data_IF_386923582421
#
_entry.id   IF_386923582421
#
_cell.length_a   1.000
_cell.length_b   1.000
_cell.length_c   1.000
_cell.angle_alpha   90.00
_cell.angle_beta   90.00
_cell.angle_gamma   90.00
#
_symmetry.space_group_name_H-M   'P 1'
#
loop_
_entity.id
_entity.type
_entity.pdbx_description
1 polymer ?
#
# COMPACT_ATOMS: atom_id res chain seq x y z
N UNK A 1 -0.96 -3.14 3.07
CA UNK A 1 -1.84 -1.88 2.54
C UNK A 1 -3.12 -1.97 1.55
N UNK A 2 -3.00 -2.53 0.02
CA UNK A 2 -3.81 -2.33 -0.81
C UNK A 2 -5.33 -2.95 -0.39
N UNK A 3 -4.65 -4.68 -0.40
CA UNK A 3 -6.07 -5.59 0.07
C UNK A 3 -6.36 -5.24 1.55
N UNK A 4 -5.86 -4.41 2.74
CA UNK A 4 -6.44 -4.80 4.11
C UNK A 4 -7.21 -3.15 4.00
N UNK A 5 -6.87 -2.49 3.16
CA UNK A 5 -8.20 -1.29 3.56
C UNK A 5 -9.29 -1.16 2.06
N UNK A 6 -8.70 -1.65 0.79
CA UNK A 6 -9.82 -1.63 -0.28
C UNK A 6 -10.89 -2.83 0.45
N UNK A 7 -10.81 -3.86 1.22
CA UNK A 7 -11.84 -4.79 1.57
C UNK A 7 -12.42 -4.44 2.78
N UNK A 8 -11.40 -3.75 3.65
CA UNK A 8 -12.67 -2.81 4.61
C UNK A 8 -13.34 -1.90 4.54
N UNK A 9 -12.65 -0.96 3.61
CA UNK A 9 -13.49 0.36 2.92
C UNK A 9 -14.73 -0.48 2.17
N UNK A 10 -14.37 -1.55 1.60
CA UNK A 10 -15.63 -2.49 0.92
C UNK A 10 -16.74 -2.67 1.33
N UNK A 11 -16.30 -3.59 2.90
CA UNK A 11 -17.45 -3.91 3.60
C UNK A 11 -18.09 -2.60 4.54
N UNK A 12 -17.29 -1.71 4.86
CA UNK A 12 -18.12 -0.63 4.92
C UNK A 12 -19.62 -0.04 4.34
N UNK A 13 -18.65 0.22 3.39
CA UNK A 13 -19.51 1.00 1.57
C UNK A 13 -18.64 1.17 0.78
N UNK A 14 -18.98 -0.24 -0.13
CA UNK A 14 -18.18 -0.19 -1.32
C UNK A 14 -18.39 1.20 -2.08
N UNK A 15 -19.14 2.08 -2.15
CA UNK A 15 -18.81 3.35 -2.79
C UNK A 15 -17.65 4.05 -2.51
N UNK A 16 -17.07 3.97 -0.94
CA UNK A 16 -15.95 4.83 -0.99
C UNK A 16 -14.50 4.35 -1.66
N UNK A 17 -14.44 3.41 -2.30
CA UNK A 17 -13.37 2.73 -3.01
C UNK A 17 -13.89 2.70 -4.41
N UNK A 18 -15.59 2.57 -4.69
CA UNK A 18 -15.79 1.75 -6.19
C UNK A 18 -17.33 2.28 -6.50
N UNK A 19 -17.64 2.99 -7.22
CA UNK A 19 -18.68 3.50 -7.79
C UNK A 19 -19.36 2.08 -8.48
N UNK A 20 -21.28 1.95 -8.04
CA UNK A 20 -21.17 0.90 -8.94
C UNK A 20 -21.90 1.01 -10.26
N UNK A 21 -21.61 1.82 -10.89
CA UNK A 21 -21.62 2.00 -12.39
C UNK A 21 -20.87 1.44 -12.79
N UNK A 22 -19.28 1.23 -12.45
CA UNK A 22 -18.31 0.57 -12.75
C UNK A 22 -18.50 -1.00 -12.82
N UNK A 23 -19.43 -1.45 -12.36
CA UNK A 23 -19.75 -3.30 -12.02
C UNK A 23 -19.01 -4.17 -13.84
N UNK A 24 -20.06 -3.25 -14.67
CA UNK A 24 -19.99 -4.08 -16.01
C UNK A 24 -18.71 -3.72 -16.45
N UNK A 25 -17.52 -2.84 -16.01
CA UNK A 25 -16.37 -3.02 -16.75
C UNK A 25 -15.55 -3.27 -15.76
N UNK A 26 -15.91 -3.73 -13.91
CA UNK A 26 -14.95 -4.38 -13.30
C UNK A 26 -15.66 -5.53 -12.38
N UNK A 27 -15.37 -6.70 -13.47
CA UNK A 27 -16.35 -7.67 -12.46
C UNK A 27 -15.73 -8.29 -11.29
N UNK A 28 -16.41 -8.98 -10.49
CA UNK A 28 -15.79 -8.98 -9.28
C UNK A 28 -14.12 -10.17 -9.03
N UNK A 29 -14.37 -10.83 -10.21
CA UNK A 29 -12.82 -11.64 -10.12
C UNK A 29 -11.53 -11.11 -10.11
N UNK A 30 -12.03 -9.39 -11.17
CA UNK A 30 -11.03 -8.43 -11.42
C UNK A 30 -11.07 -7.71 -10.17
N UNK A 31 -11.73 -7.53 -8.92
CA UNK A 31 -11.47 -6.88 -7.77
C UNK A 31 -10.31 -7.88 -7.16
N UNK A 32 -11.23 -9.39 -7.22
CA UNK A 32 -10.21 -10.56 -6.34
C UNK A 32 -8.84 -10.28 -6.82
N UNK A 33 -8.45 -10.34 -8.14
CA UNK A 33 -7.02 -10.01 -8.76
C UNK A 33 -6.65 -9.04 -8.26
N UNK A 34 -6.95 -7.89 -8.17
CA UNK A 34 -6.06 -6.56 -7.97
C UNK A 34 -6.23 -6.82 -6.56
N UNK A 35 -6.76 -6.85 -5.95
CA UNK A 35 -7.11 -6.39 -3.95
C UNK A 35 -7.20 -7.66 -3.00
N UNK A 36 -6.82 -8.82 -3.19
CA UNK A 36 -6.71 -10.18 -3.17
C UNK A 36 -5.58 -11.12 -3.34
N UNK A 37 -5.50 -11.17 -4.32
CA UNK A 37 -3.89 -12.03 -5.01
C UNK A 37 -2.68 -11.07 -4.95
N UNK A 38 -2.88 -9.86 -4.87
CA UNK A 38 -1.55 -8.80 -4.46
C UNK A 38 -1.46 -9.56 -2.98
N UNK A 39 -2.42 -9.21 -2.19
CA UNK A 39 -1.82 -10.11 -0.88
C UNK A 39 -1.22 -11.12 -0.37
N UNK A 40 -1.81 -12.60 -1.04
CA UNK A 40 -1.57 -13.75 -1.19
C UNK A 40 -0.52 -13.88 -2.00
N UNK A 41 -0.08 -13.14 -3.09
CA UNK A 41 1.64 -13.50 -3.48
C UNK A 41 2.11 -12.69 -2.78
N UNK A 42 2.14 -11.65 -2.18
CA UNK A 42 3.10 -11.09 -1.60
C UNK A 42 3.43 -11.75 0.20
N UNK A 43 2.51 -12.68 0.51
CA UNK A 43 2.25 -13.57 1.77
C UNK A 43 3.46 -15.00 1.09
N UNK A 44 3.28 -15.38 -0.21
CA UNK A 44 4.09 -16.55 -0.51
C UNK A 44 5.38 -15.93 -0.73
N UNK A 45 5.40 -15.06 -1.32
CA UNK A 45 6.86 -14.11 -1.73
C UNK A 45 7.37 -14.49 0.02
N UNK A 46 7.14 -13.96 0.99
CA UNK A 46 7.89 -13.39 2.04
C UNK A 46 8.04 -14.99 2.73
N UNK A 47 7.79 -16.01 2.55
CA UNK A 47 8.14 -17.24 3.16
C UNK A 47 8.66 -18.21 1.84
N UNK A 48 8.92 -17.97 0.33
CA UNK A 48 9.45 -18.51 -0.26
C UNK A 48 10.77 -18.03 -0.74
N UNK A 49 10.88 -16.87 -0.47
CA UNK A 49 12.05 -15.77 -1.06
C UNK A 49 12.87 -14.76 -0.20
N UNK A 50 14.25 -14.84 0.13
CA UNK A 50 14.23 -14.15 1.18
C UNK A 50 14.40 -12.67 0.31
N UNK A 51 14.00 -11.70 1.04
CA UNK A 51 14.17 -10.25 0.65
C UNK A 51 15.10 -9.55 1.30
N UNK A 52 16.39 -8.82 0.66
CA UNK A 52 17.36 -8.24 1.53
C UNK A 52 16.99 -6.84 1.54
N UNK A 53 16.48 -6.51 3.15
CA UNK A 53 15.80 -5.22 3.35
C UNK A 53 17.49 -4.28 2.87
N UNK A 54 17.32 -2.84 2.99
CA UNK A 54 18.10 -2.00 2.70
C UNK A 54 18.90 -1.46 4.15
N UNK A 55 19.00 -0.70 4.89
CA UNK A 55 19.15 0.25 6.39
C UNK A 55 17.89 0.74 6.54
N UNK A 56 17.40 0.55 7.37
CA UNK A 56 15.88 0.97 8.34
C UNK A 56 15.79 2.44 7.93
N UNK A 57 16.82 3.07 7.95
CA UNK A 57 16.54 5.09 7.52
C UNK A 57 16.72 5.41 6.20
N UNK A 58 17.10 4.39 5.31
CA UNK A 58 17.15 4.52 4.49
C UNK A 58 15.90 3.74 3.53
N UNK A 59 15.27 2.76 4.03
CA UNK A 59 14.03 2.47 3.12
C UNK A 59 12.69 3.06 4.08
N UNK A 60 13.08 3.55 5.21
CA UNK A 60 11.84 4.17 5.68
C UNK A 60 11.77 5.72 5.14
N UNK A 61 12.85 6.31 4.90
CA UNK A 61 12.96 7.63 4.03
C UNK A 61 12.61 7.38 2.98
N UNK A 62 12.96 6.03 2.23
CA UNK A 62 12.71 6.31 0.70
C UNK A 62 10.94 5.83 0.47
N UNK A 63 10.16 5.00 1.21
CA UNK A 63 8.61 4.67 1.13
C UNK A 63 8.28 6.22 1.98
N UNK A 64 8.61 6.98 2.58
CA UNK A 64 8.01 8.11 2.99
C UNK A 64 7.86 9.47 1.65
N UNK A 65 9.33 8.85 1.00
CA UNK A 65 9.19 10.20 -0.15
C UNK A 65 8.49 9.72 -1.18
N UNK A 66 7.88 8.36 -1.59
CA UNK A 66 7.29 7.54 -2.19
C UNK A 66 5.95 7.94 -2.23
N UNK A 67 5.17 7.96 -0.58
CA UNK A 67 3.73 8.62 -0.44
C UNK A 67 3.71 9.97 -0.42
N UNK A 68 5.10 10.65 -0.14
CA UNK A 68 4.72 12.09 -0.31
C UNK A 68 4.10 12.79 -1.71
N UNK A 69 5.18 12.31 -2.76
CA UNK A 69 5.12 12.08 -4.23
C UNK A 69 3.96 11.73 -4.20
N UNK A 70 3.42 10.52 -4.43
CA UNK A 70 2.03 10.30 -4.67
C UNK A 70 0.63 10.95 -4.12
N UNK A 71 1.02 11.14 -2.76
CA UNK A 71 0.27 12.32 -2.53
C UNK A 71 -0.33 13.35 -3.04
N UNK A 72 1.24 13.88 -3.57
CA UNK A 72 1.07 15.49 -4.02
C UNK A 72 0.37 15.37 -5.48
N UNK A 73 0.82 13.92 -6.13
CA UNK A 73 0.46 13.06 -7.43
C UNK A 73 -1.33 13.51 -7.25
N UNK A 74 -1.88 13.04 -6.71
CA UNK A 74 -3.26 13.06 -6.37
C UNK A 74 -3.70 14.37 -6.05
N UNK A 75 -3.41 15.41 -5.79
CA UNK A 75 -3.50 16.62 -5.52
C UNK A 75 -3.72 17.39 -6.88
N UNK A 76 -2.65 16.88 -7.54
CA UNK A 76 -2.00 17.51 -8.97
C UNK A 76 -3.95 16.91 -10.15
N UNK A 77 -3.96 15.62 -9.72
CA UNK A 77 -5.22 14.90 -10.83
C UNK A 77 -6.24 15.53 -10.43
N UNK A 78 -6.44 15.93 -8.68
CA UNK A 78 -7.72 16.96 -8.33
C UNK A 78 -7.73 18.15 -8.86
N UNK A 79 -6.64 18.79 -9.09
CA UNK A 79 -6.56 20.43 -9.35
C UNK A 79 -7.06 19.89 -11.11
N UNK A 80 -6.67 19.19 -12.10
CA UNK A 80 -7.05 19.06 -13.41
C UNK A 80 -8.10 18.58 -13.70
N UNK A 81 -8.67 17.67 -12.88
CA UNK A 81 -9.82 16.89 -13.34
C UNK A 81 -10.98 17.11 -12.35
N UNK A 82 -11.24 18.15 -11.25
CA UNK A 82 -12.08 18.27 -10.20
C UNK A 82 -12.60 16.90 -9.63
N UNK A 83 -11.80 16.11 -9.73
CA UNK A 83 -12.57 14.68 -9.37
C UNK A 83 -11.45 14.08 -8.52
N UNK A 84 -11.63 13.53 -7.32
CA UNK A 84 -10.51 12.73 -6.30
C UNK A 84 -10.50 11.47 -7.24
N UNK A 85 -8.95 10.87 -7.16
CA UNK A 85 -8.71 9.71 -7.60
C UNK A 85 -9.33 8.57 -7.10
N UNK A 86 -9.66 8.53 -5.54
CA UNK A 86 -10.35 7.95 -4.83
C UNK A 86 -12.04 8.57 -3.63
N UNK A 87 -12.86 7.52 -4.17
CA UNK A 87 -14.14 8.12 -3.79
C UNK A 87 -14.34 8.75 -2.40
N UNK A 88 -13.72 8.34 -1.34
CA UNK A 88 -13.80 8.44 0.00
C UNK A 88 -13.19 9.85 0.05
N UNK A 89 -12.51 10.15 -0.45
CA UNK A 89 -12.09 11.63 -0.69
C UNK A 89 -12.75 12.93 -0.91
N UNK A 90 -13.89 12.77 -1.81
CA UNK A 90 -15.08 12.97 -1.66
C UNK A 90 -15.62 13.17 -0.56
N UNK A 91 -16.00 12.30 0.00
CA UNK A 91 -16.94 11.92 1.20
C UNK A 91 -16.30 12.83 2.36
N UNK A 92 -14.83 13.02 2.05
CA UNK A 92 -14.12 13.86 3.64
C UNK A 92 -14.21 15.55 3.72
N UNK A 93 -14.36 15.71 4.81
CA UNK A 93 -13.91 17.52 4.88
C UNK A 93 -12.67 17.63 5.07
N UNK A 94 -11.92 18.78 5.07
CA UNK A 94 -10.04 18.58 5.01
C UNK A 94 -9.83 18.03 6.55
N UNK A 95 -10.43 18.76 7.71
CA UNK A 95 -10.16 17.80 8.79
C UNK A 95 -9.78 16.46 8.68
N UNK A 96 -11.19 15.62 8.19
CA UNK A 96 -11.09 14.52 7.90
C UNK A 96 -9.77 13.76 6.81
N UNK A 97 -9.36 14.85 5.99
CA UNK A 97 -8.82 14.04 4.88
C UNK A 97 -7.52 14.21 5.52
N UNK A 98 -7.14 15.50 5.76
CA UNK A 98 -5.52 15.52 6.93
C UNK A 98 -5.67 13.89 7.56
N UNK A 99 -6.67 13.79 8.78
CA UNK A 99 -6.54 12.39 9.48
C UNK A 99 -5.89 11.29 8.82
N UNK A 100 -6.95 11.20 7.31
CA UNK A 100 -6.86 9.88 6.42
C UNK A 100 -5.66 9.67 6.14
N UNK A 101 -4.84 10.79 5.51
CA UNK A 101 -3.94 11.01 4.90
C UNK A 101 -2.69 10.31 6.31
N UNK A 102 -2.38 11.00 7.10
CA UNK A 102 -1.64 10.80 8.15
C UNK A 102 -1.72 9.43 8.90
N UNK A 103 -3.15 8.85 8.72
CA UNK A 103 -3.58 7.50 9.26
C UNK A 103 -3.06 6.60 8.20
N UNK A 104 -3.16 6.77 6.49
CA UNK A 104 -2.44 5.37 5.74
C UNK A 104 -1.16 6.47 5.65
N UNK A 105 -0.26 6.96 6.23
CA UNK A 105 1.46 7.34 6.14
C UNK A 105 1.84 6.23 7.31
N UNK A 106 1.05 6.54 8.76
CA UNK A 106 1.49 5.52 9.82
C UNK A 106 1.26 4.33 9.47
N UNK A 107 0.20 3.91 8.76
CA UNK A 107 -0.48 2.35 8.88
C UNK A 107 0.34 1.69 7.87
N UNK A 108 1.03 2.51 7.09
CA UNK A 108 1.50 1.89 5.81
C UNK A 108 2.95 1.36 6.52
N UNK A 109 3.74 2.81 6.91
CA UNK A 109 5.10 2.94 7.77
C UNK A 109 4.91 1.20 8.95
N UNK A 110 3.83 1.19 9.59
CA UNK A 110 4.00 0.28 10.41
C UNK A 110 3.63 -1.49 9.87
N UNK A 111 3.14 -1.32 8.86
CA UNK A 111 2.84 -2.96 7.60
C UNK A 111 4.71 -2.59 7.28
N UNK A 112 5.43 -1.87 6.84
CA UNK A 112 6.99 -2.17 6.20
C UNK A 112 7.60 -2.49 7.28
N UNK A 113 7.24 -2.03 8.52
CA UNK A 113 7.98 -2.57 9.78
C UNK A 113 7.81 -3.99 10.17
N UNK A 114 6.23 -4.59 9.95
CA UNK A 114 6.12 -5.98 10.20
C UNK A 114 6.54 -6.80 8.87
N UNK A 115 6.55 -6.04 7.70
CA UNK A 115 7.13 -7.02 6.73
C UNK A 115 8.76 -6.92 7.09
N UNK A 116 9.35 -6.32 7.50
CA UNK A 116 11.06 -6.15 8.06
C UNK A 116 11.04 -7.11 8.82
N UNK A 117 10.33 -6.87 9.96
CA UNK A 117 10.39 -8.32 10.87
C UNK A 117 9.83 -9.76 10.63
N UNK A 118 9.03 -9.90 9.58
CA UNK A 118 8.59 -11.12 9.33
C UNK A 118 9.93 -12.02 8.55
N UNK A 119 10.40 -10.48 7.75
CA UNK A 119 11.45 -11.49 6.97
C UNK A 119 12.28 -11.86 7.86
N UNK A 120 12.82 -11.54 8.83
CA UNK A 120 13.95 -11.96 9.75
C UNK A 120 13.34 -13.03 10.54
N UNK A 121 12.48 -13.06 10.93
CA UNK A 121 11.32 -14.23 11.46
C UNK A 121 11.94 -15.48 11.26
N UNK A 122 11.02 -15.26 9.45
CA UNK A 122 11.36 -16.55 8.88
C UNK A 122 12.58 -16.84 8.31
N UNK A 123 13.54 -15.98 7.83
CA UNK A 123 14.70 -16.43 7.43
C UNK A 123 16.01 -16.27 8.46
N UNK A 124 15.59 -15.83 9.57
CA UNK A 124 16.66 -15.30 10.57
C UNK A 124 17.40 -14.66 10.10
N UNK A 125 18.51 -14.06 11.31
CA UNK A 125 19.54 -12.55 10.98
C UNK A 125 20.72 -13.68 9.97
N UNK A 126 20.23 -12.40 8.93
CA UNK A 126 21.63 -12.96 7.49
C UNK A 126 22.39 -11.82 7.67
N UNK A 127 24.05 -11.75 8.12
CA UNK A 127 24.61 -10.48 7.80
C UNK A 127 24.50 -9.90 6.80
N UNK A 128 24.73 -8.53 6.48
CA UNK A 128 24.95 -7.80 5.22
C UNK A 128 25.85 -8.04 4.17
N UNK A 129 26.98 -9.10 4.77
CA UNK A 129 27.87 -9.72 3.68
C UNK A 129 27.12 -10.36 3.09
N UNK A 130 25.92 -11.36 3.24
CA UNK A 130 26.06 -12.16 2.20
C UNK A 130 25.01 -11.58 0.96
N UNK A 131 24.80 -10.27 1.35
CA UNK A 131 24.06 -9.52 -0.07
C UNK A 131 25.28 -9.07 -0.50
N UNK A 132 25.96 -8.86 -0.23
CA UNK A 132 26.96 -8.01 -1.64
C UNK A 132 27.72 -9.19 -2.72
N UNK A 133 27.45 -10.26 -2.16
CA UNK A 133 27.77 -11.58 -2.83
C UNK A 133 27.25 -11.95 -3.62
N UNK A 134 25.71 -11.70 -4.37
CA UNK A 134 24.65 -11.61 -5.45
C UNK A 134 24.49 -10.58 -6.18
N UNK A 135 25.28 -8.84 -5.91
CA UNK A 135 25.61 -7.74 -7.06
C UNK A 135 26.47 -8.36 -7.55
N UNK A 136 26.17 -8.38 -9.14
CA UNK A 136 27.12 -8.33 -10.48
C UNK A 136 27.89 -7.12 -10.63
#
# INVERSE_FOLDING_TARGET
FVSTTFWSLWFIDRSLVMPKDIDLYFPIWLNHTMHTFVFVFTCLEMVTAYRPYPSRIFGMTTHICLQLSYLIWIHIVYSQCHMWVYPILSQLNLPLRCLFFLGTFVYTSVLYLVGEYFNKFVWGYQPQKVQNQYDP
#
